data_IF_766597568006
#
_entry.id   IF_766597568006
#
_cell.length_a   1.000
_cell.length_b   1.000
_cell.length_c   1.000
_cell.angle_alpha   90.00
_cell.angle_beta   90.00
_cell.angle_gamma   90.00
#
_symmetry.space_group_name_H-M   'P 1'
#
loop_
_entity.id
_entity.type
_entity.pdbx_description
1 polymer ?
#
# COMPACT_ATOMS: atom_id res chain seq x y z
N UNK A 1 -4.13 -6.35 15.26
CA UNK A 1 -3.20 -7.71 14.95
C UNK A 1 -2.36 -7.26 16.42
N UNK A 2 -2.36 -8.93 17.18
CA UNK A 2 -1.95 -8.67 18.37
C UNK A 2 -0.46 -8.04 19.11
N UNK A 3 -0.88 -6.86 19.92
CA UNK A 3 -0.07 -6.31 20.96
C UNK A 3 1.27 -7.14 21.05
N UNK A 4 0.76 -8.40 21.72
CA UNK A 4 1.64 -9.58 22.39
C UNK A 4 2.66 -9.99 21.44
N UNK A 5 2.31 -9.93 19.75
CA UNK A 5 3.01 -9.71 19.03
C UNK A 5 3.68 -9.13 18.22
N UNK A 6 3.75 -8.21 19.16
CA UNK A 6 4.81 -7.15 18.43
C UNK A 6 5.60 -6.54 20.34
N UNK A 7 5.00 -7.22 21.09
CA UNK A 7 5.71 -7.55 22.15
C UNK A 7 6.94 -8.48 22.45
N UNK A 8 6.73 -9.65 21.55
CA UNK A 8 8.19 -10.49 21.26
C UNK A 8 8.57 -10.28 20.35
N UNK A 9 8.48 -9.06 19.25
CA UNK A 9 9.63 -8.92 18.67
C UNK A 9 10.44 -7.28 19.03
N UNK A 10 9.80 -6.76 19.54
CA UNK A 10 10.65 -5.93 20.56
C UNK A 10 11.62 -6.38 21.09
N UNK A 11 11.20 -7.71 22.06
CA UNK A 11 11.87 -8.40 22.85
C UNK A 11 13.38 -8.81 22.22
N UNK A 12 13.51 -8.90 20.89
CA UNK A 12 14.15 -9.43 20.05
C UNK A 12 15.41 -7.99 20.04
N UNK A 13 14.77 -7.40 19.69
CA UNK A 13 16.06 -5.66 19.39
C UNK A 13 16.73 -5.69 20.81
N UNK A 14 18.53 -6.22 20.20
CA UNK A 14 19.19 -5.88 20.28
C UNK A 14 20.24 -4.49 20.81
N UNK A 15 18.96 -3.01 20.39
CA UNK A 15 19.49 -1.96 20.06
C UNK A 15 20.50 -1.62 19.64
N UNK A 16 21.18 -2.24 18.87
CA UNK A 16 22.68 -2.43 18.32
C UNK A 16 22.96 -1.16 17.30
N UNK A 17 21.90 -0.53 16.54
CA UNK A 17 21.56 0.32 16.06
C UNK A 17 21.80 0.16 14.46
N UNK A 18 21.90 -1.42 13.79
CA UNK A 18 22.13 -1.79 12.03
C UNK A 18 21.10 -0.88 11.18
N UNK A 19 20.05 -0.60 12.09
CA UNK A 19 18.90 0.18 11.38
C UNK A 19 19.25 1.56 10.82
N UNK A 20 20.23 1.59 11.32
CA UNK A 20 20.49 3.58 11.08
C UNK A 20 21.19 3.49 9.66
N UNK A 21 21.95 2.76 9.30
CA UNK A 21 23.09 2.36 8.14
C UNK A 21 22.25 2.80 6.73
N UNK A 22 20.76 2.09 6.71
CA UNK A 22 19.98 1.80 5.51
C UNK A 22 19.05 2.90 5.74
N UNK A 23 18.76 3.68 7.12
CA UNK A 23 17.23 4.47 6.82
C UNK A 23 17.49 5.78 6.45
N UNK A 24 16.59 5.72 5.03
CA UNK A 24 16.27 7.10 4.59
C UNK A 24 16.42 7.97 5.33
N UNK A 25 15.52 7.55 6.29
CA UNK A 25 14.58 9.27 7.09
C UNK A 25 15.86 9.57 7.86
N UNK A 26 17.16 8.99 8.11
CA UNK A 26 18.18 8.94 9.07
C UNK A 26 18.97 9.47 8.24
N UNK A 27 19.38 9.38 6.98
CA UNK A 27 20.10 10.24 6.30
C UNK A 27 19.85 11.32 5.99
N UNK A 28 18.86 11.93 5.85
CA UNK A 28 18.11 13.25 5.65
C UNK A 28 18.09 13.76 6.86
N UNK A 29 17.89 13.37 8.03
CA UNK A 29 17.39 14.06 9.22
C UNK A 29 18.85 14.39 10.50
N UNK A 30 19.02 13.10 10.66
CA UNK A 30 20.29 12.70 11.26
C UNK A 30 19.42 12.26 12.87
N UNK A 31 18.29 12.43 12.54
CA UNK A 31 17.03 11.87 13.99
C UNK A 31 17.61 10.45 14.15
N UNK A 32 18.05 10.14 15.37
CA UNK A 32 18.23 8.75 15.57
C UNK A 32 16.93 7.93 16.37
N UNK A 33 15.57 8.96 16.76
CA UNK A 33 14.49 8.46 17.11
C UNK A 33 13.73 8.10 16.41
N UNK A 34 13.68 8.52 15.20
CA UNK A 34 13.15 8.90 13.92
C UNK A 34 13.81 7.35 13.30
N UNK A 35 14.58 6.52 14.17
CA UNK A 35 15.57 4.75 13.22
C UNK A 35 14.37 4.17 13.63
N UNK A 36 14.16 2.48 12.88
CA UNK A 36 13.81 1.71 13.72
C UNK A 36 13.70 1.56 15.00
N UNK A 37 15.22 1.48 15.56
CA UNK A 37 15.42 1.10 16.92
C UNK A 37 14.82 1.82 17.67
N UNK A 38 14.61 2.87 17.36
CA UNK A 38 13.94 4.59 17.84
C UNK A 38 12.39 4.19 18.38
N UNK A 39 11.77 3.87 17.18
CA UNK A 39 10.13 3.39 17.48
C UNK A 39 10.06 2.00 18.16
N UNK A 40 11.11 1.27 18.18
CA UNK A 40 10.95 0.21 19.16
C UNK A 40 11.32 0.53 20.47
N UNK A 41 12.47 1.45 20.99
CA UNK A 41 12.12 1.79 22.22
C UNK A 41 11.14 2.40 23.00
N UNK A 42 10.40 3.89 21.33
CA UNK A 42 8.90 4.20 21.71
C UNK A 42 7.97 3.39 21.77
N UNK A 43 7.65 2.40 21.23
CA UNK A 43 6.77 1.06 21.19
C UNK A 43 7.04 0.08 22.72
N UNK A 44 8.13 0.22 22.93
CA UNK A 44 8.50 -0.49 24.55
C UNK A 44 7.73 0.63 25.59
N UNK A 45 8.02 1.88 25.60
CA UNK A 45 7.68 2.53 26.53
C UNK A 45 5.93 3.11 26.41
N UNK A 46 5.31 2.49 25.37
CA UNK A 46 3.80 2.92 25.11
C UNK A 46 3.14 1.75 26.09
N UNK A 47 3.85 0.49 25.44
CA UNK A 47 3.63 -0.95 26.02
C UNK A 47 3.68 -0.99 27.39
N UNK A 48 4.92 -0.61 27.87
CA UNK A 48 4.51 -0.36 29.74
C UNK A 48 4.05 0.72 30.31
N UNK A 49 3.44 1.45 29.80
CA UNK A 49 2.63 3.03 29.71
C UNK A 49 3.42 3.96 30.44
N UNK A 50 4.75 3.96 29.84
CA UNK A 50 5.72 4.92 30.41
C UNK A 50 5.38 6.16 29.87
N UNK A 51 4.85 6.02 28.56
CA UNK A 51 4.12 7.35 27.45
C UNK A 51 2.64 6.73 27.17
N UNK A 52 2.63 7.82 26.38
CA UNK A 52 0.87 7.97 25.56
C UNK A 52 1.22 9.19 24.46
N UNK A 53 0.12 8.03 23.61
CA UNK A 53 -0.32 8.43 22.78
C UNK A 53 -0.28 9.65 22.62
N UNK A 54 0.30 10.71 21.86
CA UNK A 54 0.17 12.17 21.76
C UNK A 54 1.01 12.51 19.88
N UNK A 55 0.22 14.03 19.25
CA UNK A 55 0.71 14.36 18.20
C UNK A 55 1.66 14.00 18.04
N UNK A 56 2.92 14.57 18.37
CA UNK A 56 4.59 14.47 18.38
C UNK A 56 5.29 12.99 18.30
N UNK A 57 4.46 11.92 18.92
CA UNK A 57 4.62 10.73 18.93
C UNK A 57 4.00 10.23 17.27
N UNK A 58 3.09 10.29 16.74
CA UNK A 58 2.37 10.56 15.73
C UNK A 58 3.13 10.78 14.76
N UNK A 59 3.83 12.07 15.18
CA UNK A 59 4.54 12.54 13.57
C UNK A 59 5.85 11.58 14.24
N UNK A 60 6.72 11.16 14.45
CA UNK A 60 7.68 10.69 14.88
C UNK A 60 7.27 8.81 14.20
N UNK A 61 6.07 8.53 14.38
CA UNK A 61 5.91 7.03 13.85
C UNK A 61 5.99 7.14 12.65
N UNK A 62 4.49 7.82 12.15
CA UNK A 62 4.42 8.42 10.58
C UNK A 62 5.49 9.22 9.30
N UNK A 63 6.42 9.90 10.34
CA UNK A 63 8.11 9.74 9.74
C UNK A 63 8.81 8.80 8.93
N UNK A 64 8.43 7.36 9.47
CA UNK A 64 8.63 5.85 8.60
C UNK A 64 7.88 6.10 7.59
N UNK A 65 8.85 5.86 6.21
CA UNK A 65 8.72 5.64 5.03
C UNK A 65 8.61 4.37 4.66
N UNK A 66 8.29 2.69 5.77
CA UNK A 66 8.06 1.67 6.12
C UNK A 66 8.33 1.04 4.63
N UNK A 67 9.47 1.08 4.45
CA UNK A 67 10.64 0.46 3.31
C UNK A 67 11.19 -1.01 4.07
N UNK A 68 10.85 -1.08 5.30
CA UNK A 68 11.36 -2.14 6.13
C UNK A 68 12.90 -2.74 5.52
N UNK A 69 13.69 -1.75 4.79
CA UNK A 69 15.15 -1.71 4.96
C UNK A 69 15.95 -2.73 6.54
N UNK A 70 15.45 -2.02 7.63
CA UNK A 70 15.64 -1.85 8.73
C UNK A 70 15.54 -3.39 8.91
N UNK A 71 14.28 -4.26 8.73
CA UNK A 71 14.38 -5.50 9.16
C UNK A 71 14.96 -6.28 8.56
N UNK A 72 15.29 -6.00 6.88
CA UNK A 72 16.27 -6.73 6.21
C UNK A 72 17.37 -6.89 6.66
N UNK A 73 18.36 -5.83 7.12
CA UNK A 73 19.62 -5.93 7.81
C UNK A 73 19.42 -6.28 9.30
N UNK A 74 18.81 -6.56 9.70
CA UNK A 74 18.48 -7.10 11.04
C UNK A 74 19.04 -8.67 11.57
N UNK A 75 20.13 -8.15 12.20
CA UNK A 75 21.11 -9.37 12.57
C UNK A 75 19.89 -10.12 13.57
N UNK A 76 19.49 -9.73 14.19
CA UNK A 76 18.53 -10.26 15.47
C UNK A 76 16.75 -10.90 14.75
N UNK A 77 17.01 -10.82 13.28
CA UNK A 77 15.69 -11.40 13.02
C UNK A 77 13.85 -10.07 13.37
N UNK A 78 14.68 -9.18 13.62
CA UNK A 78 13.10 -8.19 14.04
C UNK A 78 12.14 -8.44 13.38
N UNK A 79 11.08 -8.73 13.45
CA UNK A 79 9.53 -8.08 12.81
C UNK A 79 9.30 -6.76 12.54
N UNK A 80 9.94 -5.70 12.24
CA UNK A 80 9.68 -4.49 12.72
C UNK A 80 8.51 -4.51 12.05
N UNK A 81 8.19 -4.78 11.05
CA UNK A 81 6.43 -4.33 10.40
C UNK A 81 5.60 -4.95 11.32
N UNK A 82 5.58 -5.64 11.81
CA UNK A 82 4.01 -6.23 13.16
C UNK A 82 4.15 -4.76 14.47
N UNK A 83 5.80 -4.50 14.47
CA UNK A 83 5.93 -3.49 15.66
C UNK A 83 5.00 -2.05 15.24
N UNK A 84 5.34 -1.97 13.93
CA UNK A 84 4.87 -0.75 12.99
C UNK A 84 3.48 -0.70 12.95
N UNK A 85 2.55 -1.69 12.49
CA UNK A 85 1.84 -2.18 12.60
C UNK A 85 0.91 -1.49 13.83
N UNK A 86 1.29 -2.59 14.96
CA UNK A 86 0.86 -2.39 16.21
C UNK A 86 0.94 -0.84 17.08
N UNK A 87 2.09 -0.15 16.51
CA UNK A 87 1.97 1.39 17.01
C UNK A 87 0.79 2.25 16.48
N UNK A 88 0.54 1.87 14.69
CA UNK A 88 -0.38 2.59 13.91
C UNK A 88 -1.60 2.20 13.97
N UNK A 89 -2.47 0.84 14.43
CA UNK A 89 -3.47 0.76 15.01
C UNK A 89 -3.76 1.10 16.75
N UNK A 90 -2.68 1.37 17.39
CA UNK A 90 -2.70 2.15 18.45
C UNK A 90 -2.96 3.71 18.27
N UNK A 91 -2.18 4.08 17.19
CA UNK A 91 -2.59 5.37 17.05
C UNK A 91 -3.89 5.69 16.49
N UNK A 92 -4.48 4.96 15.83
CA UNK A 92 -6.15 4.92 15.54
C UNK A 92 -7.15 4.86 16.13
N UNK A 93 -6.99 3.87 18.00
CA UNK A 93 -7.66 3.42 18.62
C UNK A 93 -7.36 4.59 19.76
N UNK A 94 -6.78 5.50 19.89
CA UNK A 94 -6.39 6.92 20.65
C UNK A 94 -6.89 8.21 20.22
N UNK A 95 -6.47 8.73 18.89
CA UNK A 95 -6.61 9.45 18.26
C UNK A 95 -7.23 9.70 16.92
N UNK A 96 -8.29 8.30 16.64
CA UNK A 96 -8.58 8.17 15.13
C UNK A 96 -7.88 8.64 14.14
N UNK A 97 -8.67 8.49 13.13
CA UNK A 97 -8.44 8.94 11.78
C UNK A 97 -9.37 10.01 11.41
N UNK A 98 -8.85 11.10 10.57
CA UNK A 98 -9.29 12.25 10.40
C UNK A 98 -10.90 11.60 9.57
N UNK A 99 -12.37 12.11 9.82
CA UNK A 99 -13.66 11.54 9.36
C UNK A 99 -13.58 11.67 7.65
N UNK A 100 -12.46 12.38 7.06
CA UNK A 100 -12.96 12.76 5.77
C UNK A 100 -12.26 11.11 5.08
N UNK A 101 -10.83 11.19 5.31
CA UNK A 101 -9.98 9.74 5.42
C UNK A 101 -10.32 8.82 5.35
N UNK A 102 -11.55 8.66 6.72
CA UNK A 102 -11.94 7.65 7.05
C UNK A 102 -12.76 6.79 6.48
N UNK A 103 -14.08 7.96 5.78
CA UNK A 103 -14.85 7.88 4.80
C UNK A 103 -14.80 7.57 3.85
N UNK A 104 -13.50 7.89 2.91
CA UNK A 104 -13.02 7.47 1.59
C UNK A 104 -12.43 6.01 1.70
N UNK A 105 -11.69 6.15 2.74
CA UNK A 105 -10.50 4.40 3.34
C UNK A 105 -12.40 3.56 3.31
N UNK A 106 -13.03 3.47 4.01
CA UNK A 106 -14.15 2.21 4.48
C UNK A 106 -14.91 1.93 3.73
N UNK A 107 -15.73 3.47 2.37
CA UNK A 107 -16.70 3.47 1.79
C UNK A 107 -16.61 3.83 0.52
N UNK A 108 -15.48 4.53 0.14
CA UNK A 108 -14.86 5.03 -1.25
C UNK A 108 -13.85 4.26 -1.84
N UNK A 109 -13.03 3.50 -1.54
CA UNK A 109 -12.23 2.62 -2.00
C UNK A 109 -12.56 1.42 -2.08
N UNK A 110 -13.32 0.43 -1.11
CA UNK A 110 -13.78 -0.62 -1.55
C UNK A 110 -15.10 -0.80 -2.62
N UNK A 111 -15.94 0.63 -3.25
CA UNK A 111 -16.85 1.10 -4.07
C UNK A 111 -15.80 1.23 -5.61
N UNK A 112 -15.26 0.54 -6.35
CA UNK A 112 -14.69 0.94 -7.92
C UNK A 112 -15.74 2.03 -8.13
N UNK A 113 -16.49 1.85 -8.49
CA UNK A 113 -17.67 2.70 -9.39
C UNK A 113 -17.89 3.82 -8.62
N UNK A 114 -18.01 3.60 -7.26
CA UNK A 114 -17.91 5.01 -6.72
C UNK A 114 -16.35 6.07 -6.70
N UNK A 115 -15.41 5.23 -7.00
CA UNK A 115 -14.43 5.54 -6.69
C UNK A 115 -13.70 6.39 -8.08
N UNK A 116 -14.19 5.34 -9.07
CA UNK A 116 -14.24 6.18 -10.65
C UNK A 116 -14.68 7.48 -10.67
N UNK A 117 -15.85 7.21 -10.18
CA UNK A 117 -17.05 8.47 -10.11
C UNK A 117 -16.32 9.26 -9.63
N UNK A 118 -15.82 9.46 -8.30
CA UNK A 118 -15.02 10.47 -7.83
C UNK A 118 -14.03 11.03 -8.58
N UNK A 119 -13.01 10.44 -9.07
CA UNK A 119 -11.80 10.71 -9.65
C UNK A 119 -12.00 11.30 -10.94
N UNK A 120 -13.50 10.88 -11.81
CA UNK A 120 -13.40 11.70 -13.06
C UNK A 120 -14.51 13.03 -12.77
N UNK A 121 -14.95 13.06 -11.87
CA UNK A 121 -15.43 14.12 -11.07
C UNK A 121 -13.98 15.14 -10.75
N UNK A 122 -12.96 14.76 -10.29
CA UNK A 122 -12.25 15.46 -9.68
C UNK A 122 -11.27 15.85 -11.02
N UNK A 123 -11.30 15.16 -12.21
CA UNK A 123 -10.48 15.25 -13.35
C UNK A 123 -10.95 16.34 -13.96
N UNK A 124 -12.15 16.37 -14.20
CA UNK A 124 -13.49 17.50 -14.66
C UNK A 124 -12.90 18.95 -14.16
N UNK A 125 -13.29 18.75 -13.05
CA UNK A 125 -12.88 19.69 -12.24
C UNK A 125 -11.37 20.16 -12.10
N UNK A 126 -10.44 19.69 -12.24
CA UNK A 126 -9.29 20.19 -12.14
C UNK A 126 -8.67 21.25 -13.66
N UNK A 127 -9.70 20.97 -14.62
CA UNK A 127 -10.20 21.83 -15.25
C UNK A 127 -9.82 23.54 -15.35
N UNK A 128 -10.93 23.40 -14.07
CA UNK A 128 -11.40 24.68 -13.35
C UNK A 128 -10.49 24.90 -12.55
N UNK A 129 -9.89 24.54 -11.64
CA UNK A 129 -8.61 25.12 -10.38
C UNK A 129 -7.51 25.37 -10.54
N UNK A 130 -7.92 27.23 -10.22
CA UNK A 130 -6.42 27.80 -10.38
C UNK A 130 -5.25 26.93 -9.89
N UNK A 131 -4.24 26.98 -10.77
CA UNK A 131 -3.07 26.48 -10.25
C UNK A 131 -1.88 26.56 -11.91
N UNK A 132 -0.64 26.73 -10.98
CA UNK A 132 0.29 26.97 -12.06
C UNK A 132 0.72 25.46 -12.88
N UNK A 133 0.98 25.66 -14.27
CA UNK A 133 0.98 24.27 -14.75
C UNK A 133 2.47 24.37 -15.06
N UNK A 134 2.86 23.03 -15.06
CA UNK A 134 4.35 22.91 -15.87
C UNK A 134 4.01 21.56 -16.63
N UNK A 135 4.23 21.96 -17.80
CA UNK A 135 3.59 21.07 -18.85
C UNK A 135 2.26 20.21 -18.57
N UNK A 136 2.44 19.16 -18.35
CA UNK A 136 1.08 18.24 -18.80
C UNK A 136 0.44 18.21 -16.95
N UNK A 137 1.78 18.26 -16.08
CA UNK A 137 1.55 18.62 -15.01
C UNK A 137 0.40 19.57 -13.95
N UNK A 138 -0.25 19.62 -13.26
CA UNK A 138 -0.92 20.58 -12.76
C UNK A 138 -0.75 20.86 -10.97
N UNK A 139 -0.33 21.78 -10.65
CA UNK A 139 -0.11 22.27 -9.33
C UNK A 139 -2.05 22.01 -8.53
N UNK A 140 -2.06 20.99 -8.18
CA UNK A 140 -3.63 20.80 -7.38
C UNK A 140 -3.17 21.92 -6.07
N UNK A 141 -4.03 22.52 -6.04
CA UNK A 141 -4.40 23.73 -4.54
C UNK A 141 -4.67 22.40 -2.97
N UNK A 142 -4.61 21.18 -3.08
CA UNK A 142 -5.22 20.39 -1.92
C UNK A 142 -4.31 20.94 -1.21
N UNK A 143 -4.56 21.80 -0.09
CA UNK A 143 -4.71 22.64 1.25
C UNK A 143 -3.75 21.43 2.31
N UNK A 144 -3.64 20.74 2.07
CA UNK A 144 -2.90 19.29 2.61
C UNK A 144 -1.85 18.88 2.31
N UNK A 145 -1.50 19.11 1.15
CA UNK A 145 -0.54 17.93 0.19
C UNK A 145 1.11 18.33 0.33
N UNK A 146 1.61 19.77 0.62
CA UNK A 146 2.52 20.50 0.21
C UNK A 146 2.36 20.81 -1.33
N UNK A 147 3.49 21.55 -1.93
CA UNK A 147 3.75 21.80 -3.49
C UNK A 147 3.79 20.31 -4.11
N UNK A 148 3.08 20.48 -4.32
CA UNK A 148 2.91 18.59 -5.36
C UNK A 148 2.23 18.21 -6.74
N UNK A 149 3.06 18.48 -7.72
CA UNK A 149 2.64 17.97 -9.04
C UNK A 149 1.99 16.54 -9.26
N UNK A 150 0.69 17.06 -9.42
CA UNK A 150 -0.56 16.29 -9.86
C UNK A 150 -0.65 15.47 -11.06
N UNK A 151 0.12 14.52 -11.71
CA UNK A 151 0.09 14.03 -13.17
C UNK A 151 -1.87 13.83 -13.13
N UNK A 152 -1.63 14.41 -14.52
CA UNK A 152 -3.12 14.12 -15.63
C UNK A 152 -3.65 12.63 -15.03
N UNK A 153 -4.93 12.74 -15.11
CA UNK A 153 -5.80 11.56 -14.97
C UNK A 153 -6.02 10.89 -16.31
N UNK A 154 -5.96 9.90 -17.03
CA UNK A 154 -6.33 9.08 -17.86
C UNK A 154 -7.87 9.17 -18.41
N UNK A 155 -8.04 9.57 -19.67
CA UNK A 155 -9.36 9.23 -20.19
C UNK A 155 -10.25 7.96 -19.75
N UNK A 156 -9.26 6.97 -19.82
CA UNK A 156 -10.06 5.43 -19.75
C UNK A 156 -9.42 4.91 -18.90
N UNK A 157 -9.31 4.41 -17.97
CA UNK A 157 -8.84 3.26 -16.95
C UNK A 157 -8.72 1.91 -17.49
N UNK A 158 -7.26 1.07 -16.94
CA UNK A 158 -6.51 0.28 -17.40
C UNK A 158 -7.86 -1.18 -17.13
N UNK A 159 -8.42 -0.94 -16.25
CA UNK A 159 -9.81 -1.92 -15.66
C UNK A 159 -10.33 -1.77 -16.69
N UNK A 160 -10.96 -0.67 -17.16
CA UNK A 160 -11.87 -0.70 -18.07
C UNK A 160 -11.32 -1.23 -19.81
N UNK A 161 -10.23 -0.48 -19.98
CA UNK A 161 -9.37 -1.00 -21.35
C UNK A 161 -9.40 -2.25 -21.13
N UNK A 162 -9.26 -2.96 -20.62
CA UNK A 162 -9.07 -4.20 -20.49
C UNK A 162 -9.34 -5.38 -19.85
N UNK A 163 -10.76 -4.91 -19.80
CA UNK A 163 -11.83 -5.80 -19.30
C UNK A 163 -11.84 -7.41 -19.65
N UNK A 164 -11.66 -7.36 -21.06
CA UNK A 164 -11.67 -8.47 -22.03
C UNK A 164 -10.19 -8.64 -22.93
N UNK A 165 -9.41 -9.13 -21.95
CA UNK A 165 -8.01 -9.23 -22.31
C UNK A 165 -7.99 -10.14 -23.54
N UNK A 166 -6.85 -10.39 -24.32
CA UNK A 166 -6.72 -11.23 -25.53
C UNK A 166 -6.48 -12.60 -24.91
N UNK A 167 -7.31 -13.91 -25.11
CA UNK A 167 -6.90 -15.15 -25.21
C UNK A 167 -5.98 -15.62 -26.04
N UNK A 168 -4.85 -16.15 -25.42
CA UNK A 168 -3.96 -16.92 -25.95
C UNK A 168 -4.41 -18.57 -26.71
N UNK A 169 -4.15 -18.97 -27.41
CA UNK A 169 -4.89 -20.26 -27.99
C UNK A 169 -3.96 -21.46 -26.89
N UNK A 170 -3.10 -21.20 -26.85
CA UNK A 170 -1.95 -22.23 -26.01
C UNK A 170 -0.51 -21.48 -25.02
N UNK A 171 -1.94 -20.85 -23.64
CA UNK A 171 -0.99 -19.94 -23.45
C UNK A 171 0.20 -21.47 -22.11
N UNK A 172 1.37 -20.55 -22.10
CA UNK A 172 2.68 -21.38 -21.27
C UNK A 172 2.05 -21.31 -19.56
N UNK A 173 1.32 -20.34 -19.56
CA UNK A 173 1.33 -19.95 -17.83
C UNK A 173 -0.53 -18.59 -18.11
N UNK A 174 -1.03 -18.60 -17.26
CA UNK A 174 -2.14 -17.58 -17.21
C UNK A 174 -2.25 -16.57 -16.22
N UNK A 175 -1.93 -15.66 -16.02
CA UNK A 175 -1.78 -14.57 -14.36
C UNK A 175 -2.37 -13.54 -14.02
N UNK A 176 -2.84 -13.26 -13.26
CA UNK A 176 -3.84 -12.47 -12.93
C UNK A 176 -3.05 -11.13 -12.69
N UNK A 177 -3.22 -9.49 -13.43
CA UNK A 177 -2.56 -8.22 -13.34
C UNK A 177 -3.48 -7.75 -12.32
N UNK A 178 -2.10 -7.62 -11.36
CA UNK A 178 -2.71 -6.45 -10.08
C UNK A 178 -2.87 -5.08 -10.76
N UNK A 179 -3.44 -4.17 -11.32
CA UNK A 179 -2.75 -3.29 -11.82
C UNK A 179 -2.90 -2.04 -11.02
N UNK A 180 -3.39 -2.04 -10.02
CA UNK A 180 -2.70 -0.77 -8.83
C UNK A 180 -3.54 0.38 -9.10
N UNK A 181 -3.31 1.69 -8.07
CA UNK A 181 -4.16 2.41 -8.32
C UNK A 181 -3.42 3.71 -9.56
N UNK A 182 -1.86 3.72 -9.30
CA UNK A 182 -0.91 5.18 -10.26
C UNK A 182 -1.23 4.24 -11.68
N UNK A 183 -1.02 3.12 -12.09
CA UNK A 183 -1.18 2.88 -13.46
C UNK A 183 -2.64 2.22 -14.09
N UNK A 184 -3.54 1.98 -13.03
CA UNK A 184 -5.10 2.38 -13.35
C UNK A 184 -5.65 3.81 -13.83
N UNK A 185 -5.11 4.49 -13.13
CA UNK A 185 -5.75 5.90 -13.43
C UNK A 185 -4.97 7.17 -13.85
N UNK A 186 -3.18 6.95 -13.74
CA UNK A 186 -1.95 7.87 -14.45
C UNK A 186 -1.16 7.35 -15.17
N UNK A 187 -0.95 6.30 -15.11
CA UNK A 187 0.03 5.30 -16.29
C UNK A 187 -0.51 4.35 -17.02
N UNK A 188 -1.83 4.49 -17.86
CA UNK A 188 -2.42 3.40 -18.63
C UNK A 188 -1.37 2.60 -19.22
N UNK A 189 -0.38 3.46 -20.11
CA UNK A 189 0.28 2.69 -20.97
C UNK A 189 1.39 2.08 -20.28
N UNK A 190 1.79 1.69 -19.22
CA UNK A 190 2.68 1.45 -18.61
C UNK A 190 1.71 -0.59 -18.11
N UNK A 191 0.66 -0.73 -18.10
CA UNK A 191 -0.31 -1.98 -18.05
C UNK A 191 -0.19 -2.61 -19.78
N UNK A 192 -0.70 -1.86 -20.70
CA UNK A 192 -0.35 -1.83 -22.50
C UNK A 192 0.77 -2.52 -22.45
N UNK A 193 1.83 -2.11 -22.45
CA UNK A 193 3.82 -2.41 -21.90
C UNK A 193 3.80 -3.53 -20.88
N UNK A 194 3.15 -3.87 -19.92
CA UNK A 194 3.60 -5.37 -19.46
C UNK A 194 2.00 -6.14 -19.85
N UNK A 195 1.20 -6.26 -20.58
CA UNK A 195 0.30 -7.10 -21.07
C UNK A 195 1.43 -7.80 -22.62
N UNK A 196 1.49 -6.65 -23.27
CA UNK A 196 2.25 -7.09 -24.46
C UNK A 196 3.44 -7.43 -24.42
N UNK A 197 4.59 -7.50 -23.27
CA UNK A 197 5.11 -8.17 -22.85
C UNK A 197 5.40 -9.68 -22.67
N UNK A 198 4.37 -9.80 -21.68
CA UNK A 198 3.53 -11.14 -20.74
C UNK A 198 3.38 -11.97 -22.22
N UNK A 199 2.71 -11.04 -23.05
CA UNK A 199 1.83 -12.09 -24.17
C UNK A 199 2.31 -12.34 -25.32
N UNK A 200 3.61 -11.68 -25.44
CA UNK A 200 4.93 -12.03 -26.32
C UNK A 200 5.58 -13.16 -25.75
N UNK A 201 5.74 -13.61 -24.86
CA UNK A 201 6.51 -14.72 -23.81
C UNK A 201 4.92 -15.67 -23.76
N UNK A 202 3.99 -15.75 -24.78
CA UNK A 202 3.07 -16.96 -24.52
C UNK A 202 2.45 -17.11 -23.23
N UNK A 203 2.61 -15.71 -22.32
CA UNK A 203 1.73 -15.90 -20.96
C UNK A 203 0.74 -15.10 -21.39
N UNK A 204 -0.95 -15.76 -20.68
CA UNK A 204 -1.66 -14.98 -20.82
C UNK A 204 -2.00 -14.39 -19.74
N UNK A 205 -2.31 -13.04 -19.81
CA UNK A 205 -2.92 -11.65 -18.63
C UNK A 205 -4.09 -11.74 -18.91
N UNK A 206 -4.60 -12.11 -17.78
CA UNK A 206 -6.11 -11.70 -17.09
C UNK A 206 -6.06 -10.73 -16.53
N UNK A 207 -6.52 -9.69 -16.87
CA UNK A 207 -6.94 -8.14 -15.57
C UNK A 207 -8.64 -8.74 -15.06
N UNK A 208 -8.36 -8.75 -14.05
CA UNK A 208 -10.08 -9.16 -13.12
C UNK A 208 -10.40 -7.68 -13.16
N UNK A 209 -11.50 -7.15 -13.64
CA UNK A 209 -12.35 -5.49 -13.44
C UNK A 209 -12.72 -5.47 -12.24
N UNK A 210 -13.14 -6.50 -11.30
CA UNK A 210 -13.62 -5.87 -9.76
C UNK A 210 -12.61 -5.47 -9.08
N UNK A 211 -10.72 -6.01 -9.33
CA UNK A 211 -9.93 -5.26 -8.42
C UNK A 211 -10.03 -4.26 -7.80
N UNK A 212 -9.87 -3.84 -6.28
CA UNK A 212 -10.13 -2.61 -6.16
C UNK A 212 -8.63 -1.97 -4.91
N UNK A 213 -8.10 -0.93 -4.35
CA UNK A 213 -7.28 -0.60 -4.03
C UNK A 213 -6.50 -1.87 -3.35
N UNK A 214 -5.18 -2.04 -3.05
CA UNK A 214 -4.26 -3.23 -2.16
C UNK A 214 -4.62 -2.67 -1.01
N UNK A 215 -4.68 -1.78 -0.33
CA UNK A 215 -5.01 -1.32 1.11
C UNK A 215 -4.26 -0.92 1.95
N UNK A 216 -3.00 -0.60 1.39
CA UNK A 216 -1.52 0.01 1.77
C UNK A 216 -1.93 1.75 2.43
N UNK A 217 -3.10 2.55 2.01
CA UNK A 217 -2.79 3.50 2.63
C UNK A 217 -3.95 3.59 4.01
N UNK A 218 -4.39 2.36 4.16
CA UNK A 218 -5.54 2.15 5.24
C UNK A 218 -4.65 1.34 6.30
N UNK A 219 -3.94 0.57 5.83
CA UNK A 219 -2.87 0.21 6.59
C UNK A 219 -2.07 1.07 7.38
N UNK A 220 -1.22 1.90 6.70
CA UNK A 220 -0.62 3.28 6.78
C UNK A 220 -1.09 4.12 7.65
N UNK A 221 -2.17 4.04 7.83
CA UNK A 221 -2.97 4.44 8.71
C UNK A 221 -3.93 4.08 10.34
N UNK A 222 -3.46 3.15 10.27
CA UNK A 222 -3.48 2.15 11.31
C UNK A 222 -5.64 2.04 11.37
N UNK A 223 -6.19 1.95 9.64
CA UNK A 223 -7.60 1.19 9.60
C UNK A 223 -7.34 -0.39 9.10
N UNK A 224 -6.89 -0.74 10.18
CA UNK A 224 -7.16 -2.93 9.98
C UNK A 224 -8.64 -3.29 9.70
N UNK A 225 -9.62 -2.16 10.13
CA UNK A 225 -11.18 -2.94 9.32
C UNK A 225 -11.18 -2.32 7.96
N UNK A 226 -10.70 -1.05 7.48
CA UNK A 226 -10.81 -0.95 5.98
C UNK A 226 -9.86 -1.88 5.33
N UNK A 227 -8.47 -2.21 5.64
CA UNK A 227 -7.31 -2.59 5.09
C UNK A 227 -7.96 -4.08 4.77
N UNK A 228 -8.37 -4.73 5.81
CA UNK A 228 -8.76 -6.39 5.50
C UNK A 228 -10.03 -6.37 4.78
N UNK A 229 -10.85 -5.56 4.74
CA UNK A 229 -12.17 -5.33 3.82
C UNK A 229 -11.45 -5.25 2.47
N UNK A 230 -10.51 -4.55 1.97
CA UNK A 230 -9.89 -4.22 0.85
C UNK A 230 -9.35 -5.47 -0.13
N UNK A 231 -8.75 -6.53 1.43
CA UNK A 231 -7.64 -7.62 1.01
C UNK A 231 -9.16 -8.60 0.60
N UNK A 232 -9.97 -8.44 1.29
CA UNK A 232 -10.99 -9.66 1.23
C UNK A 232 -11.43 -9.84 -0.40
N UNK A 233 -11.89 -8.53 -0.19
CA UNK A 233 -12.61 -8.19 -1.94
C UNK A 233 -11.53 -8.44 -3.07
N UNK A 234 -10.24 -8.31 -2.80
CA UNK A 234 -9.32 -8.73 -3.83
C UNK A 234 -9.19 -9.79 -4.08
N UNK A 235 -9.23 -10.82 -2.28
CA UNK A 235 -9.25 -12.14 -2.65
C UNK A 235 -10.18 -12.82 -3.17
N UNK A 236 -11.01 -12.24 -3.00
CA UNK A 236 -12.98 -13.03 -3.88
C UNK A 236 -12.08 -12.86 -5.32
N UNK A 237 -12.02 -11.40 -5.72
CA UNK A 237 -11.50 -10.93 -7.11
C UNK A 237 -11.11 -12.07 -7.98
N UNK A 238 -9.43 -12.51 -7.18
CA UNK A 238 -8.47 -13.25 -8.35
C UNK A 238 -8.64 -15.04 -7.47
N UNK A 239 -9.04 -15.33 -6.58
CA UNK A 239 -9.81 -16.71 -6.61
C UNK A 239 -10.97 -16.82 -7.41
N UNK A 240 -11.74 -16.17 -7.50
CA UNK A 240 -12.10 -16.25 -8.48
C UNK A 240 -11.92 -16.60 -10.01
N UNK A 241 -10.60 -16.64 -10.55
CA UNK A 241 -10.20 -16.76 -11.70
C UNK A 241 -8.82 -18.19 -11.48
N UNK A 242 -9.31 -18.66 -12.36
CA UNK A 242 -8.18 -19.70 -12.30
C UNK A 242 -6.29 -19.38 -12.65
N UNK A 243 -5.63 -19.14 -12.02
CA UNK A 243 -4.83 -18.18 -12.35
C UNK A 243 -3.38 -19.08 -11.71
N UNK A 244 -1.95 -19.19 -12.90
CA UNK A 244 -0.95 -19.56 -12.02
C UNK A 244 -0.13 -18.99 -11.19
N UNK A 245 -0.39 -17.76 -11.45
CA UNK A 245 0.34 -16.42 -10.50
C UNK A 245 -0.66 -15.01 -10.60
N UNK A 246 -0.28 -14.02 -10.01
CA UNK A 246 -0.47 -13.01 -9.36
C UNK A 246 0.72 -12.14 -9.94
N UNK A 247 0.38 -10.71 -10.82
CA UNK A 247 1.45 -9.72 -10.86
C UNK A 247 1.11 -8.68 -10.76
N UNK A 248 1.99 -7.90 -10.68
CA UNK A 248 2.10 -6.18 -10.18
C UNK A 248 3.10 -5.56 -10.90
N UNK A 249 2.66 -4.52 -12.13
CA UNK A 249 3.99 -3.45 -11.80
C UNK A 249 4.50 -2.54 -10.80
N UNK A 250 3.85 -2.29 -9.52
CA UNK A 250 3.87 -1.98 -8.32
C UNK A 250 4.49 -2.64 -7.46
N UNK A 251 5.60 -2.19 -6.12
CA UNK A 251 6.51 -2.99 -6.15
C UNK A 251 5.62 -3.01 -3.93
N UNK A 252 5.29 -1.65 -4.17
CA UNK A 252 4.13 -1.30 -2.86
C UNK A 252 2.82 -2.22 -3.05
N UNK A 253 2.16 -2.31 -4.08
CA UNK A 253 1.06 -3.37 -3.89
C UNK A 253 1.57 -4.79 -3.96
N UNK A 254 2.52 -4.94 -4.48
CA UNK A 254 3.40 -6.57 -4.68
C UNK A 254 3.67 -6.78 -2.85
N UNK A 255 3.95 -6.16 -2.69
CA UNK A 255 4.50 -6.08 -1.03
C UNK A 255 4.05 -6.68 -0.27
N UNK A 256 2.15 -5.58 -0.64
CA UNK A 256 0.78 -5.65 0.34
C UNK A 256 0.13 -6.99 0.01
N UNK A 257 0.00 -7.01 -1.22
CA UNK A 257 -0.74 -8.58 -1.34
C UNK A 257 -0.12 -9.59 -1.11
N UNK A 258 1.50 -9.83 -1.42
CA UNK A 258 2.08 -11.03 -1.02
C UNK A 258 1.85 -10.98 0.51
N UNK A 259 2.85 -9.65 1.36
CA UNK A 259 2.64 -10.03 3.06
C UNK A 259 1.75 -9.98 4.13
N UNK A 260 0.90 -8.52 3.44
CA UNK A 260 0.02 -8.22 4.59
C UNK A 260 -1.21 -8.54 4.19
N UNK A 261 -1.32 -9.65 3.36
CA UNK A 261 -2.84 -10.05 3.32
C UNK A 261 -2.58 -11.29 3.83
N UNK A 262 -1.57 -12.29 4.04
CA UNK A 262 -1.19 -13.29 4.51
C UNK A 262 -1.75 -12.66 6.26
N UNK A 263 -0.90 -12.04 6.37
CA UNK A 263 -1.48 -11.42 7.86
C UNK A 263 -3.06 -11.01 8.30
N UNK A 264 -3.28 -10.52 7.10
CA UNK A 264 -4.87 -9.77 7.30
C UNK A 264 -6.02 -11.50 7.22
N UNK A 265 -5.76 -11.93 6.01
CA UNK A 265 -6.54 -12.94 5.92
C UNK A 265 -6.15 -14.72 6.45
N UNK A 266 -4.88 -14.71 6.69
CA UNK A 266 -4.45 -16.10 7.34
C UNK A 266 -4.17 -16.92 6.59
N UNK A 267 -4.49 -18.11 6.52
CA UNK A 267 -4.35 -19.34 5.61
C UNK A 267 -5.40 -19.35 4.54
N UNK A 268 -6.04 -18.84 4.49
CA UNK A 268 -7.29 -17.96 3.37
C UNK A 268 -6.38 -17.68 2.33
N UNK A 269 -5.41 -17.51 2.58
CA UNK A 269 -4.59 -16.31 1.26
C UNK A 269 -3.24 -16.81 1.10
N UNK A 270 -2.91 -18.08 1.67
CA UNK A 270 -1.58 -19.14 1.54
C UNK A 270 -2.03 -20.00 0.15
N UNK A 271 -2.64 -19.81 -0.39
CA UNK A 271 -2.28 -20.45 -1.93
C UNK A 271 -1.48 -19.71 -2.89
N UNK A 272 -2.19 -18.43 -2.63
CA UNK A 272 -2.04 -17.27 -3.39
C UNK A 272 -0.46 -16.67 -3.07
N UNK A 273 -0.06 -16.83 -1.79
CA UNK A 273 0.96 -16.21 -1.25
C UNK A 273 1.86 -16.10 -1.57
N UNK A 274 2.96 -17.52 -2.61
CA UNK A 274 3.73 -17.64 -2.75
C UNK A 274 4.11 -17.66 -4.22
N UNK A 275 2.87 -17.40 -5.12
CA UNK A 275 2.28 -16.86 -6.39
C UNK A 275 2.17 -15.60 -7.03
N UNK A 276 3.34 -14.66 -5.85
CA UNK A 276 2.94 -13.37 -6.40
C UNK A 276 3.96 -12.38 -6.37
N UNK A 277 4.15 -11.80 -7.71
CA UNK A 277 5.35 -11.21 -8.21
C UNK A 277 5.66 -9.89 -8.94
N UNK A 278 6.26 -9.25 -8.57
CA UNK A 278 6.66 -7.78 -9.40
C UNK A 278 7.14 -7.63 -11.15
#
# INVERSE_FOLDING_TARGET
MGIEEAKKEIAKCAKCGKCRSVCPVFLETGDETRVARGRISLAEAIFQGEIYYSPELRDYIYSCKKCLRCQAICPSGVDFSTIMDALLEGIEQNMGIPPLARLILRHVLPRRGLFDFVLNLVSFGQNFLPGERRGSLRHLPLFFMGRRWVPPLARQTVLNKHRHTKKLANPRMRVGFFVGCLTNYVYPNMADSLINVLNKLDIEVVVPSKQVCCGIPAKSLGDTTAAKKLAQKNREVFEAEDLDAIVSGCGTCTLTIKRDYLKMLGDSWRPMHDKIYD
#
